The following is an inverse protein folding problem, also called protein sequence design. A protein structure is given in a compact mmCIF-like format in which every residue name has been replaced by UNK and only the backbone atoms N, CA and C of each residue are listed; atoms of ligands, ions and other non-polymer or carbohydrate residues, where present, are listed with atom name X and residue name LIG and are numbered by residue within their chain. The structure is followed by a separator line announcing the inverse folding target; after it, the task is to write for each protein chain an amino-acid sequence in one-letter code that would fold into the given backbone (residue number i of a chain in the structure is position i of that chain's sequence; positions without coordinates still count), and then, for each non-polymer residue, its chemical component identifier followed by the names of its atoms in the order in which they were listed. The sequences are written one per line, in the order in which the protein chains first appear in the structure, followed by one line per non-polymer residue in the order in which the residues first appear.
data_IF_000333909594
#
_entry.id   IF_000333909594
#
_cell.length_a   1.000
_cell.length_b   1.000
_cell.length_c   1.000
_cell.angle_alpha   90.00
_cell.angle_beta   90.00
_cell.angle_gamma   90.00
#
_symmetry.space_group_name_H-M   'P 1'
#
loop_
_entity.id
_entity.type
_entity.pdbx_description
1 polymer ?
#
# COMPACT_ATOMS: atom_id res chain seq x y z
N UNK A 1 17.21 -8.60 -35.34
CA UNK A 1 16.65 -9.96 -34.80
C UNK A 1 17.51 -9.82 -32.99
N UNK A 2 18.12 -9.47 -32.51
CA UNK A 2 19.00 -8.85 -31.16
C UNK A 2 18.11 -7.85 -30.56
N UNK A 3 17.61 -7.14 -30.72
CA UNK A 3 17.19 -6.14 -30.42
C UNK A 3 15.59 -6.28 -29.45
N UNK A 4 15.18 -7.08 -30.45
CA UNK A 4 13.31 -7.32 -29.89
C UNK A 4 13.47 -8.41 -28.54
N UNK A 5 13.88 -9.24 -28.69
CA UNK A 5 14.54 -10.25 -27.32
C UNK A 5 15.32 -9.76 -26.19
N UNK A 6 16.03 -8.49 -25.91
CA UNK A 6 16.66 -7.37 -25.47
C UNK A 6 15.15 -6.98 -24.65
N UNK A 7 14.41 -6.10 -25.17
CA UNK A 7 13.52 -5.50 -24.68
C UNK A 7 12.49 -6.25 -24.05
N UNK A 8 12.10 -7.31 -24.80
CA UNK A 8 10.64 -8.77 -24.03
C UNK A 8 11.14 -8.73 -22.39
N UNK A 9 12.57 -8.77 -22.61
CA UNK A 9 13.34 -9.40 -21.05
C UNK A 9 13.20 -8.12 -20.11
N UNK A 10 13.09 -6.97 -20.58
CA UNK A 10 13.20 -5.12 -19.54
C UNK A 10 11.30 -5.39 -19.60
N UNK A 11 10.77 -5.62 -20.75
CA UNK A 11 9.45 -5.58 -20.00
C UNK A 11 8.90 -6.08 -19.28
N UNK A 12 9.57 -7.70 -19.20
CA UNK A 12 9.06 -8.53 -18.48
C UNK A 12 9.14 -8.59 -16.83
N UNK A 13 10.58 -8.30 -16.97
CA UNK A 13 11.33 -7.53 -15.33
C UNK A 13 10.74 -6.54 -14.56
N UNK A 14 10.42 -5.78 -15.64
CA UNK A 14 9.65 -4.60 -14.79
C UNK A 14 8.42 -5.12 -14.61
N UNK A 15 7.03 -5.27 -15.54
CA UNK A 15 6.25 -6.25 -15.09
C UNK A 15 6.55 -6.94 -13.35
N UNK A 16 6.68 -7.98 -13.39
CA UNK A 16 7.64 -8.61 -12.40
C UNK A 16 7.85 -7.78 -10.86
N UNK A 17 8.84 -6.83 -11.11
CA UNK A 17 9.28 -5.53 -10.23
C UNK A 17 7.68 -4.96 -9.51
N UNK A 18 6.81 -4.30 -10.35
CA UNK A 18 5.76 -3.85 -10.00
C UNK A 18 4.78 -4.39 -8.88
N UNK A 19 4.61 -5.61 -9.73
CA UNK A 19 3.72 -6.82 -8.82
C UNK A 19 4.29 -6.85 -7.70
N UNK A 20 5.37 -7.04 -7.18
CA UNK A 20 6.62 -7.05 -5.89
C UNK A 20 6.03 -5.59 -5.33
N UNK A 21 6.09 -4.43 -5.73
CA UNK A 21 5.72 -3.21 -5.17
C UNK A 21 4.66 -3.26 -5.26
N UNK A 22 3.44 -3.74 -5.28
CA UNK A 22 2.26 -3.78 -5.47
C UNK A 22 2.31 -4.34 -3.85
N UNK A 23 2.57 -5.21 -3.90
CA UNK A 23 2.10 -6.80 -2.60
C UNK A 23 2.90 -5.82 -1.46
N UNK A 24 4.18 -5.25 -1.21
CA UNK A 24 4.87 -4.71 -0.32
C UNK A 24 3.52 -3.28 0.03
N UNK A 25 3.44 -2.61 -0.56
CA UNK A 25 2.00 -1.27 -0.49
C UNK A 25 1.01 -2.06 0.18
N UNK A 26 0.19 -2.95 -0.42
CA UNK A 26 -0.64 -3.27 0.55
C UNK A 26 -0.88 -4.26 1.78
N UNK A 27 0.43 -4.79 1.76
CA UNK A 27 1.03 -5.80 3.14
C UNK A 27 1.25 -4.45 4.37
N UNK A 28 2.28 -3.43 4.13
CA UNK A 28 2.94 -2.09 4.69
C UNK A 28 1.77 -1.27 5.07
N UNK A 29 0.78 -0.45 4.20
CA UNK A 29 -0.01 0.34 4.52
C UNK A 29 -1.24 0.10 5.13
N UNK A 30 -1.96 -1.07 5.58
CA UNK A 30 -2.77 -1.36 6.55
C UNK A 30 -1.56 -1.52 8.05
N UNK A 31 -0.66 -1.78 7.96
CA UNK A 31 -0.23 -2.20 9.31
C UNK A 31 0.38 -0.27 9.58
N UNK A 32 0.56 0.34 9.03
CA UNK A 32 1.08 1.65 8.89
C UNK A 32 0.00 2.78 9.91
N UNK A 33 -1.35 2.21 8.67
CA UNK A 33 -2.63 3.21 9.19
C UNK A 33 -2.99 3.01 10.68
N UNK A 34 -2.58 1.54 11.06
CA UNK A 34 -3.46 1.07 12.29
C UNK A 34 -2.61 1.68 13.54
N UNK A 35 -1.15 1.86 13.02
CA UNK A 35 -0.31 2.25 14.53
C UNK A 35 0.15 3.41 14.00
N UNK A 36 -0.91 4.60 13.82
CA UNK A 36 -0.78 5.45 13.55
C UNK A 36 -1.87 5.51 14.40
N UNK A 37 -2.68 5.37 13.92
CA UNK A 37 -4.51 5.59 14.70
C UNK A 37 -4.05 5.09 16.21
N UNK A 38 -3.53 3.94 16.51
CA UNK A 38 -3.20 3.69 18.05
C UNK A 38 -2.48 4.44 18.57
N UNK A 39 -1.08 5.21 17.67
CA UNK A 39 -0.71 6.45 18.27
C UNK A 39 -1.06 7.54 18.67
N UNK A 40 -2.32 8.02 17.81
CA UNK A 40 -3.15 8.83 17.99
C UNK A 40 -4.09 9.13 18.92
N UNK A 41 -4.41 7.77 19.20
CA UNK A 41 -5.40 7.52 20.32
C UNK A 41 -4.71 7.70 21.65
N UNK A 42 -3.25 7.01 21.99
CA UNK A 42 -2.38 7.08 22.77
C UNK A 42 -2.06 8.48 23.20
N UNK A 43 -1.46 9.24 22.29
CA UNK A 43 -0.68 10.58 22.44
C UNK A 43 -1.77 11.50 22.51
N UNK A 44 -2.82 11.93 22.27
CA UNK A 44 -3.93 12.68 22.09
C UNK A 44 -5.03 12.85 22.68
N UNK A 45 -5.16 11.16 23.22
CA UNK A 45 -6.41 10.81 24.08
C UNK A 45 -7.32 11.03 23.04
N UNK A 46 -7.77 10.92 21.40
CA UNK A 46 -8.33 11.01 20.66
C UNK A 46 -9.17 9.74 20.68
N UNK A 47 -10.79 9.82 21.16
CA UNK A 47 -11.31 8.50 20.69
C UNK A 47 -11.23 7.85 19.17
N UNK A 48 -11.16 7.03 19.21
CA UNK A 48 -11.35 6.13 18.10
C UNK A 48 -12.37 5.77 17.41
N UNK A 49 -13.03 6.86 16.66
CA UNK A 49 -14.80 6.42 16.54
C UNK A 49 -15.04 5.69 15.13
N UNK A 50 -15.68 4.79 15.22
CA UNK A 50 -16.33 4.61 14.07
C UNK A 50 -15.83 5.16 12.87
N UNK A 51 -16.36 6.65 12.79
CA UNK A 51 -16.12 7.41 11.82
C UNK A 51 -14.30 7.58 11.06
N UNK A 52 -13.52 7.34 12.08
CA UNK A 52 -12.04 7.34 12.29
C UNK A 52 -11.86 6.14 11.35
N UNK A 53 -12.33 4.53 11.62
CA UNK A 53 -12.28 3.20 11.13
C UNK A 53 -12.92 3.14 10.15
N UNK A 54 -13.86 3.82 9.77
CA UNK A 54 -14.46 3.75 8.67
C UNK A 54 -13.30 4.69 7.18
N UNK A 55 -13.13 5.61 7.53
CA UNK A 55 -12.02 6.75 6.65
C UNK A 55 -10.85 5.71 6.20
N UNK A 56 -10.33 5.42 7.63
CA UNK A 56 -9.19 4.77 7.19
C UNK A 56 -9.25 3.48 6.57
N UNK A 57 -10.10 2.51 6.68
CA UNK A 57 -11.02 1.78 5.51
C UNK A 57 -11.12 1.87 4.35
N UNK A 58 -11.31 3.04 4.16
CA UNK A 58 -11.39 3.79 2.60
C UNK A 58 -10.53 4.42 1.61
N UNK A 59 -9.15 4.83 2.60
CA UNK A 59 -8.07 5.30 2.29
C UNK A 59 -6.99 3.88 2.07
N UNK A 60 -7.46 2.93 2.96
CA UNK A 60 -6.21 1.72 2.08
C UNK A 60 -7.20 1.00 0.86
N UNK A 61 -8.53 1.44 1.00
CA UNK A 61 -9.34 0.82 -0.37
C UNK A 61 -8.65 1.56 -1.73
N UNK A 62 -8.82 2.78 -1.26
CA UNK A 62 -8.30 4.06 -2.60
C UNK A 62 -6.80 3.65 -3.40
N UNK A 63 -5.73 3.43 -2.26
CA UNK A 63 -4.35 3.14 -2.49
C UNK A 63 -3.90 1.83 -2.96
N UNK A 64 -4.54 0.81 -2.75
CA UNK A 64 -4.53 -0.15 -3.19
C UNK A 64 -5.35 -1.05 -4.45
N UNK A 65 -6.01 0.03 -4.96
CA UNK A 65 -6.68 0.05 -6.37
C UNK A 65 -5.78 0.92 -7.49
#
# INVERSE_FOLDING_TARGET
MKNDASNSSIIENNGVSWVRVGYVIALCLPVIILNTLLLLDYLVGQDITMMTLSLSIIVIGSLTI
#
